data_IF_802254165043
#
_entry.id   IF_802254165043
#
_cell.length_a   1.000
_cell.length_b   1.000
_cell.length_c   1.000
_cell.angle_alpha   90.00
_cell.angle_beta   90.00
_cell.angle_gamma   90.00
#
_symmetry.space_group_name_H-M   'P 1'
#
loop_
_entity.id
_entity.type
_entity.pdbx_description
1 polymer ?
#
# COMPACT_ATOMS: atom_id res chain seq x y z
N UNK A 1 -15.46 -1.46 21.02
CA UNK A 1 -14.45 -0.58 20.51
C UNK A 1 -13.73 -1.32 19.51
N UNK A 2 -13.46 -0.44 18.25
CA UNK A 2 -12.81 -0.81 17.16
C UNK A 2 -11.04 -0.86 17.71
N UNK A 3 -10.52 -2.06 17.49
CA UNK A 3 -9.13 -2.04 17.98
C UNK A 3 -8.42 -2.22 16.67
N UNK A 4 -6.76 -1.46 16.73
CA UNK A 4 -6.03 -1.48 15.82
C UNK A 4 -5.44 -2.57 15.94
N UNK A 5 -5.25 -3.37 14.96
CA UNK A 5 -4.20 -4.49 14.68
C UNK A 5 -3.33 -4.82 15.23
N UNK A 6 -2.57 -5.91 15.60
CA UNK A 6 -1.31 -5.87 16.22
C UNK A 6 -0.27 -6.43 15.34
N UNK A 7 0.88 -6.28 15.68
CA UNK A 7 1.87 -6.26 15.06
C UNK A 7 1.97 -7.68 14.05
N UNK A 8 1.83 -8.47 14.60
CA UNK A 8 1.17 -10.14 14.04
C UNK A 8 0.70 -9.91 12.40
N UNK A 9 -0.51 -9.61 13.09
CA UNK A 9 -1.68 -8.80 11.73
C UNK A 9 -1.12 -8.07 10.36
N UNK A 10 0.29 -7.19 10.72
CA UNK A 10 0.37 -6.56 9.59
C UNK A 10 0.98 -6.84 8.80
N UNK A 11 2.19 -7.69 9.37
CA UNK A 11 3.00 -8.62 8.62
C UNK A 11 2.73 -9.42 7.42
N UNK A 12 1.63 -9.91 7.26
CA UNK A 12 1.01 -10.55 6.18
C UNK A 12 1.22 -9.53 4.54
N UNK A 13 0.47 -7.91 5.02
CA UNK A 13 0.86 -6.83 4.57
C UNK A 13 2.16 -6.36 3.77
N UNK A 14 2.97 -6.74 4.89
CA UNK A 14 4.31 -6.35 4.77
C UNK A 14 4.97 -7.28 3.77
N UNK A 15 5.14 -8.14 4.37
CA UNK A 15 5.60 -9.81 3.33
C UNK A 15 5.11 -9.38 1.99
N UNK A 16 3.77 -9.80 1.57
CA UNK A 16 3.04 -9.12 0.42
C UNK A 16 3.70 -7.97 -0.35
N UNK A 17 3.53 -6.88 0.35
CA UNK A 17 4.37 -5.87 -0.42
C UNK A 17 5.65 -5.85 -0.99
N UNK A 18 6.51 -6.55 -0.13
CA UNK A 18 7.75 -6.75 -0.31
C UNK A 18 8.40 -8.12 -1.46
N UNK A 19 7.32 -9.01 -1.42
CA UNK A 19 7.55 -10.16 -2.15
C UNK A 19 7.00 -9.85 -3.80
N UNK A 20 5.80 -8.62 -3.73
CA UNK A 20 5.40 -8.44 -5.04
C UNK A 20 6.24 -7.63 -5.84
N UNK A 21 6.62 -6.62 -4.85
CA UNK A 21 7.21 -5.38 -5.37
C UNK A 21 8.75 -6.11 -6.37
N UNK A 22 9.29 -7.16 -5.39
CA UNK A 22 10.54 -7.92 -5.95
C UNK A 22 10.14 -9.02 -7.13
N UNK A 23 9.54 -9.20 -7.11
CA UNK A 23 8.66 -10.07 -8.38
C UNK A 23 8.32 -9.17 -9.47
N UNK A 24 7.43 -8.28 -9.68
CA UNK A 24 7.31 -7.55 -10.61
C UNK A 24 7.91 -6.60 -10.95
N UNK A 25 8.70 -5.96 -10.20
CA UNK A 25 9.04 -4.66 -10.63
C UNK A 25 10.88 -4.97 -10.28
N UNK A 26 11.55 -5.67 -9.16
CA UNK A 26 12.58 -6.38 -9.19
C UNK A 26 13.09 -4.99 -8.34
N UNK A 27 12.37 -4.11 -7.77
CA UNK A 27 12.86 -3.22 -6.34
C UNK A 27 12.72 -4.02 -5.22
N UNK A 28 14.00 -4.20 -4.82
CA UNK A 28 14.13 -5.10 -3.05
C UNK A 28 13.99 -3.90 -2.06
N UNK A 29 12.36 -3.87 -1.63
CA UNK A 29 12.80 -3.09 -0.77
C UNK A 29 12.17 -3.82 0.58
N UNK A 30 12.67 -2.95 1.62
CA UNK A 30 13.38 -3.43 3.35
C UNK A 30 12.23 -2.27 3.75
N UNK A 31 12.01 -3.13 5.08
CA UNK A 31 10.66 -2.66 6.43
C UNK A 31 11.56 -1.85 7.32
N UNK A 32 11.28 -0.48 6.97
CA UNK A 32 11.47 0.40 8.25
C UNK A 32 10.94 0.44 8.98
N UNK A 33 11.11 1.30 9.81
CA UNK A 33 10.17 1.71 11.65
C UNK A 33 9.13 1.97 11.51
N UNK A 34 7.87 0.64 11.60
CA UNK A 34 6.66 1.57 11.51
C UNK A 34 5.86 2.63 12.91
N UNK A 35 4.84 3.16 12.63
CA UNK A 35 4.80 3.95 13.67
C UNK A 35 3.43 4.34 13.37
N UNK A 36 2.57 5.02 14.49
CA UNK A 36 1.26 5.52 14.12
C UNK A 36 1.22 6.98 13.65
N UNK A 37 0.43 7.08 12.76
CA UNK A 37 0.82 8.36 11.91
C UNK A 37 -0.66 8.70 11.40
N UNK A 38 -1.02 10.08 10.89
CA UNK A 38 -2.18 10.47 10.42
C UNK A 38 -1.92 10.32 8.57
N UNK A 39 -3.10 10.48 8.47
CA UNK A 39 -2.87 10.55 6.88
C UNK A 39 -2.49 12.19 6.20
N UNK A 40 -1.48 12.44 6.28
CA UNK A 40 -0.65 13.99 5.86
C UNK A 40 0.31 13.85 4.81
N UNK A 41 -0.60 14.36 3.74
CA UNK A 41 0.66 14.20 2.68
C UNK A 41 0.55 15.67 1.76
N UNK A 42 1.61 16.95 3.21
CA UNK A 42 2.17 17.91 2.40
C UNK A 42 2.55 18.36 0.72
N UNK A 43 3.39 17.37 0.24
CA UNK A 43 4.05 17.47 -0.76
C UNK A 43 3.63 16.82 -1.82
N UNK A 44 3.47 16.75 -2.96
CA UNK A 44 2.87 16.28 -4.48
C UNK A 44 2.84 14.35 -3.93
N UNK A 45 1.03 13.79 -3.72
CA UNK A 45 1.85 12.19 -3.59
C UNK A 45 1.00 11.66 -4.41
N UNK A 46 0.74 10.74 -5.03
CA UNK A 46 0.48 9.58 -5.61
C UNK A 46 -0.31 8.03 -4.46
N UNK A 47 -1.53 7.86 -4.65
CA UNK A 47 -2.01 7.58 -3.37
C UNK A 47 -2.69 6.83 -4.15
N UNK A 48 -2.46 5.06 -3.73
CA UNK A 48 -3.68 4.36 -3.87
C UNK A 48 -4.17 3.57 -2.57
N UNK A 49 -5.59 3.31 -2.24
CA UNK A 49 -6.52 3.06 -1.25
C UNK A 49 -6.99 1.56 -1.64
N UNK A 50 -7.11 0.75 -0.99
CA UNK A 50 -7.76 -0.51 -1.17
C UNK A 50 -8.27 -0.98 0.08
N UNK A 51 -9.93 -1.08 0.09
CA UNK A 51 -10.82 -1.42 1.17
C UNK A 51 -10.49 -2.40 1.97
N UNK A 52 -10.30 -2.96 2.56
CA UNK A 52 -10.36 -4.49 2.96
C UNK A 52 -11.69 -4.75 3.99
N UNK A 53 -12.75 -6.11 3.06
CA UNK A 53 -13.68 -6.68 4.32
C UNK A 53 -13.94 -7.95 4.72
N UNK A 54 -15.12 -8.24 5.69
CA UNK A 54 -14.74 -9.84 6.22
C UNK A 54 -14.40 -9.35 7.39
N UNK A 55 -13.47 -10.39 7.83
CA UNK A 55 -13.05 -10.84 9.26
C UNK A 55 -12.09 -9.78 9.78
N UNK A 56 -11.30 -9.05 8.75
CA UNK A 56 -10.86 -7.61 9.19
C UNK A 56 -11.38 -6.45 7.85
N UNK A 57 -11.60 -5.51 8.47
CA UNK A 57 -12.18 -4.09 7.99
C UNK A 57 -11.21 -2.89 8.07
N UNK A 58 -11.47 -2.20 6.99
CA UNK A 58 -10.41 -0.88 6.91
C UNK A 58 -9.83 -0.49 5.55
N UNK A 59 -9.03 -0.20 5.14
CA UNK A 59 -8.37 0.58 4.47
C UNK A 59 -6.85 0.16 4.24
N UNK A 60 -6.29 -0.10 3.29
CA UNK A 60 -4.68 -0.13 3.12
C UNK A 60 -3.92 1.33 1.89
N UNK A 61 -3.40 2.05 2.04
CA UNK A 61 -2.97 3.02 1.68
C UNK A 61 -1.59 2.88 1.37
N UNK A 62 -1.30 3.01 -0.34
CA UNK A 62 0.35 3.00 -0.65
C UNK A 62 0.63 4.06 -1.21
N UNK A 63 1.61 5.26 -0.62
CA UNK A 63 1.58 6.67 -0.61
C UNK A 63 2.96 6.49 -1.33
N UNK A 64 3.48 7.32 -2.73
CA UNK A 64 4.72 7.24 -2.57
C UNK A 64 4.90 9.07 -4.04
N UNK A 65 5.42 9.35 -3.82
CA UNK A 65 6.45 10.60 -4.84
C UNK A 65 5.63 10.33 -5.79
N UNK A 66 5.56 11.17 -7.28
CA UNK A 66 5.71 10.91 -8.35
C UNK A 66 6.66 10.50 -8.89
N UNK A 67 8.59 10.76 -8.94
CA UNK A 67 8.81 10.44 -9.20
C UNK A 67 9.14 8.43 -9.22
N UNK A 68 9.04 8.28 -8.06
CA UNK A 68 8.91 7.19 -7.68
C UNK A 68 7.45 5.58 -8.37
N UNK A 69 6.74 6.89 -8.50
CA UNK A 69 5.32 6.00 -9.02
C UNK A 69 5.53 5.89 -10.22
N UNK A 70 6.33 6.93 -10.96
CA UNK A 70 6.55 7.01 -12.30
C UNK A 70 7.46 5.81 -12.87
N UNK A 71 8.51 5.37 -11.98
CA UNK A 71 9.49 4.48 -11.99
C UNK A 71 8.91 2.85 -11.51
N UNK A 72 7.82 3.29 -10.59
CA UNK A 72 7.06 1.65 -10.60
C UNK A 72 6.65 1.48 -11.84
N UNK A 73 5.91 2.45 -12.43
CA UNK A 73 5.27 2.19 -13.76
C UNK A 73 5.40 1.77 -14.55
N UNK A 74 6.43 2.32 -14.61
CA UNK A 74 7.36 2.06 -16.21
C UNK A 74 8.08 0.44 -15.76
N UNK A 75 8.40 -0.15 -14.49
CA UNK A 75 9.29 -1.64 -14.76
C UNK A 75 7.88 -2.39 -14.58
N UNK A 76 6.55 -1.60 -14.19
CA UNK A 76 5.67 -2.80 -14.26
C UNK A 76 4.88 -3.25 -16.41
N UNK A 77 5.69 -1.94 -16.92
CA UNK A 77 5.43 -1.93 -18.50
C UNK A 77 6.17 -2.15 -18.98
N UNK A 78 7.42 -3.06 -18.44
CA UNK A 78 8.58 -3.92 -19.02
C UNK A 78 9.97 -2.68 -19.20
N UNK A 79 9.77 -1.56 -18.90
CA UNK A 79 10.64 -0.22 -18.90
C UNK A 79 9.95 0.74 -19.66
N UNK A 80 8.74 0.79 -20.21
CA UNK A 80 8.55 1.49 -21.27
C UNK A 80 8.49 3.33 -20.48
N UNK A 81 9.31 4.49 -20.94
CA UNK A 81 9.34 5.51 -20.27
C UNK A 81 7.51 5.76 -19.93
N UNK A 82 7.99 6.40 -18.88
CA UNK A 82 6.70 6.91 -18.10
C UNK A 82 6.96 8.62 -17.59
N UNK A 83 7.01 9.19 -19.05
CA UNK A 83 6.55 11.08 -18.50
C UNK A 83 5.88 11.81 -17.74
N UNK A 84 4.81 11.18 -17.68
CA UNK A 84 3.55 11.71 -16.77
C UNK A 84 2.78 10.44 -16.39
N UNK A 85 2.12 10.93 -15.25
CA UNK A 85 1.01 9.83 -14.43
C UNK A 85 -0.32 9.34 -15.13
N UNK A 86 -0.17 9.20 -16.38
CA UNK A 86 -1.40 9.31 -17.31
C UNK A 86 -2.22 7.81 -17.11
N UNK A 87 -3.57 7.56 -17.86
CA UNK A 87 -4.15 6.14 -17.82
C UNK A 87 -3.50 5.05 -17.65
N UNK A 88 -2.71 4.73 -18.65
CA UNK A 88 -2.06 4.13 -18.63
C UNK A 88 -0.89 3.51 -17.56
N UNK A 89 -0.63 4.32 -16.65
CA UNK A 89 0.15 4.61 -15.34
C UNK A 89 -0.29 4.12 -14.69
N UNK A 90 -1.48 4.86 -14.35
CA UNK A 90 -2.66 4.44 -13.22
C UNK A 90 -2.96 3.41 -13.09
N UNK A 91 -3.40 2.48 -14.66
CA UNK A 91 -3.65 1.20 -14.36
C UNK A 91 -2.34 0.68 -14.23
N UNK A 92 -1.34 0.41 -14.48
CA UNK A 92 -0.21 0.17 -13.80
C UNK A 92 -0.05 -0.34 -12.17
N UNK A 93 -0.03 1.33 -11.63
CA UNK A 93 -0.31 1.09 -10.23
C UNK A 93 -1.60 0.34 -9.52
N UNK A 94 -2.33 0.57 -10.19
CA UNK A 94 -3.48 -0.35 -9.63
C UNK A 94 -3.32 -1.56 -9.77
N UNK A 95 -2.86 -2.47 -11.13
CA UNK A 95 -2.99 -3.61 -11.21
C UNK A 95 -2.01 -4.51 -9.95
N UNK A 96 -0.82 -3.37 -9.80
CA UNK A 96 0.45 -3.70 -8.24
C UNK A 96 -0.21 -3.43 -7.25
N UNK A 97 -1.57 -2.65 -7.14
CA UNK A 97 -1.84 -2.83 -5.43
C UNK A 97 -2.94 -4.00 -5.67
N UNK A 98 -3.81 -4.15 -6.79
CA UNK A 98 -4.40 -5.46 -6.72
C UNK A 98 -3.53 -7.24 -6.27
N UNK A 99 -2.61 -7.20 -7.02
CA UNK A 99 -1.58 -8.01 -6.57
C UNK A 99 -0.93 -7.99 -5.61
N UNK A 100 -0.41 -7.02 -4.33
CA UNK A 100 -0.29 -7.17 -3.22
C UNK A 100 -1.53 -7.30 -2.38
N UNK A 101 -2.67 -6.80 -3.09
CA UNK A 101 -4.01 -7.09 -1.46
C UNK A 101 -4.81 -8.51 -1.98
N UNK A 102 -4.37 -9.01 -3.11
CA UNK A 102 -5.01 -10.46 -3.71
C UNK A 102 -3.95 -11.53 -2.55
N UNK A 103 -2.59 -11.06 -3.33
CA UNK A 103 -1.47 -11.86 -1.93
C UNK A 103 -1.73 -11.70 -0.50
N UNK A 104 -2.19 -10.32 -0.18
CA UNK A 104 -2.39 -10.46 1.08
C UNK A 104 -3.48 -11.18 1.53
N UNK A 105 -4.95 -11.02 1.16
CA UNK A 105 -5.74 -12.20 0.88
C UNK A 105 -5.43 -13.35 1.30
N UNK A 106 -4.66 -13.70 0.40
CA UNK A 106 -4.47 -15.52 0.13
C UNK A 106 -3.38 -15.93 1.10
N UNK A 107 -2.53 -15.19 1.62
CA UNK A 107 -1.73 -14.99 3.16
C UNK A 107 -2.61 -15.36 4.53
N UNK A 108 -3.63 -14.59 4.65
CA UNK A 108 -4.38 -14.63 5.42
C UNK A 108 -5.32 -15.78 6.13
N UNK A 109 -5.83 -16.34 4.75
CA UNK A 109 -6.30 -17.28 4.44
C UNK A 109 -5.44 -18.30 4.69
N UNK A 110 -4.50 -18.42 4.84
CA UNK A 110 -3.82 -19.91 5.24
C UNK A 110 -3.42 -19.98 6.68
N UNK A 111 -3.97 -19.07 7.07
CA UNK A 111 -3.82 -18.61 8.85
C UNK A 111 -5.14 -18.73 9.49
N UNK A 112 -6.37 -19.04 8.25
CA UNK A 112 -7.75 -18.54 9.10
C UNK A 112 -8.61 -17.81 8.76
N UNK A 113 -8.03 -16.89 8.54
CA UNK A 113 -8.98 -14.97 8.41
C UNK A 113 -9.25 -15.12 7.23
N UNK A 114 -10.78 -14.96 6.57
CA UNK A 114 -10.83 -15.07 5.98
C UNK A 114 -11.39 -13.47 4.98
N UNK A 115 -10.71 -12.64 4.37
CA UNK A 115 -10.80 -11.20 4.03
C UNK A 115 -10.73 -11.12 2.24
N UNK A 116 -12.25 -10.03 2.13
CA UNK A 116 -11.83 -9.56 0.87
C UNK A 116 -11.87 -8.12 0.50
N UNK A 117 -11.20 -7.73 -0.86
CA UNK A 117 -10.52 -6.40 -1.10
C UNK A 117 -11.38 -5.49 -2.20
N UNK A 118 -11.75 -4.35 -2.23
CA UNK A 118 -12.38 -3.69 -2.85
C UNK A 118 -11.49 -3.09 -4.25
N UNK A 119 -11.73 -3.05 -4.99
CA UNK A 119 -10.90 -1.97 -6.29
C UNK A 119 -10.29 -1.00 -5.72
N UNK A 120 -8.97 -1.06 -6.14
CA UNK A 120 -8.06 0.33 -5.72
C UNK A 120 -8.79 1.67 -6.48
N UNK A 121 -8.72 2.81 -5.50
CA UNK A 121 -9.21 3.96 -5.72
C UNK A 121 -7.38 4.84 -5.74
N UNK A 122 -7.36 5.36 -7.03
CA UNK A 122 -5.59 6.41 -6.97
C UNK A 122 -6.79 7.51 -6.35
N UNK A 123 -5.79 8.37 -6.02
CA UNK A 123 -6.02 9.91 -5.64
C UNK A 123 -4.65 10.60 -5.64
N UNK A 124 -4.29 12.04 -6.43
CA UNK A 124 -3.38 12.39 -6.66
C UNK A 124 -3.89 13.76 -6.13
N UNK A 125 -2.48 14.17 -5.83
CA UNK A 125 -2.46 15.77 -5.11
C UNK A 125 -1.79 15.95 -3.65
N UNK A 126 -1.49 17.26 -3.85
CA UNK A 126 -0.41 17.98 -2.72
C UNK A 126 -1.92 18.31 -0.98
N UNK A 127 -1.13 18.40 -0.44
CA UNK A 127 -2.20 19.06 0.67
C UNK A 127 -2.72 18.38 1.33
N UNK A 128 -3.02 16.92 1.00
CA UNK A 128 -3.90 15.79 1.29
C UNK A 128 -4.07 15.54 3.06
N UNK A 129 -5.10 15.44 3.09
CA UNK A 129 -5.63 14.94 4.96
C UNK A 129 -6.66 13.99 4.56
N UNK A 130 -6.78 12.70 5.07
CA UNK A 130 -7.58 11.77 5.29
C UNK A 130 -7.69 11.88 6.91
N UNK A 131 -8.86 11.11 7.60
CA UNK A 131 -8.99 11.17 8.47
C UNK A 131 -9.94 9.84 9.06
N UNK A 132 -9.62 9.11 10.00
CA UNK A 132 -9.85 7.75 10.29
C UNK A 132 -10.07 7.79 11.95
N UNK A 133 -11.18 6.93 12.20
CA UNK A 133 -11.85 7.06 13.60
C UNK A 133 -10.06 6.37 14.35
N UNK A 134 -9.20 5.06 14.11
CA UNK A 134 -7.98 4.33 14.01
C UNK A 134 -7.11 5.41 13.36
N UNK A 135 -5.80 5.51 14.10
CA UNK A 135 -4.86 5.80 13.47
C UNK A 135 -3.91 4.56 13.28
N UNK A 136 -3.82 5.10 11.41
CA UNK A 136 -3.20 4.36 10.72
C UNK A 136 -1.64 3.95 11.48
N UNK A 137 -1.41 2.50 10.94
CA UNK A 137 0.23 2.65 10.85
C UNK A 137 0.94 2.85 9.58
N UNK A 138 1.49 3.89 10.02
CA UNK A 138 2.55 3.90 8.65
C UNK A 138 4.10 2.90 8.58
N UNK A 139 4.31 2.73 7.67
CA UNK A 139 5.56 1.80 7.67
C UNK A 139 6.28 2.56 6.19
N UNK A 140 7.18 3.05 6.81
CA UNK A 140 7.87 3.19 4.94
C UNK A 140 9.03 2.02 4.97
N UNK A 141 8.95 1.88 2.95
CA UNK A 141 9.92 0.73 2.58
C UNK A 141 11.00 1.39 2.16
N UNK A 142 11.82 1.11 2.30
CA UNK A 142 13.22 1.75 2.18
C UNK A 142 13.78 1.12 0.73
N UNK A 143 14.22 1.78 0.04
CA UNK A 143 15.16 0.99 -1.06
C UNK A 143 16.52 1.56 -1.01
N UNK A 144 17.95 1.04 -0.74
CA UNK A 144 19.19 1.25 -0.43
C UNK A 144 18.93 2.42 0.19
N UNK A 145 18.66 2.69 1.51
CA UNK A 145 18.68 2.92 3.07
C UNK A 145 17.37 3.86 2.89
N UNK A 146 16.83 4.55 1.50
CA UNK A 146 15.97 6.06 1.85
C UNK A 146 14.81 5.78 1.51
N UNK A 147 13.73 5.77 2.38
CA UNK A 147 12.63 5.83 2.12
C UNK A 147 11.69 5.70 0.57
N UNK A 148 11.24 4.82 0.26
CA UNK A 148 10.92 4.71 -1.44
C UNK A 148 9.78 4.81 -1.36
N UNK A 149 8.68 4.60 -0.50
CA UNK A 149 7.26 4.59 -0.63
C UNK A 149 7.03 4.17 0.85
N UNK A 150 5.56 4.72 1.15
CA UNK A 150 4.76 4.22 2.74
C UNK A 150 3.94 3.37 1.95
N UNK A 151 3.57 2.27 3.19
CA UNK A 151 2.47 1.71 3.49
C UNK A 151 1.34 1.97 5.18
N UNK A 152 0.43 2.67 4.53
CA UNK A 152 -0.19 2.77 5.73
C UNK A 152 -1.54 1.59 6.44
N UNK A 153 -1.65 1.45 6.86
CA UNK A 153 -2.28 -0.07 7.40
C UNK A 153 -3.11 0.63 8.14
N UNK A 154 -4.76 1.12 7.91
CA UNK A 154 -5.84 1.23 9.10
C UNK A 154 -7.04 0.45 8.96
N UNK A 155 -6.51 -0.76 9.55
CA UNK A 155 -7.73 -2.03 10.10
C UNK A 155 -7.78 -2.31 11.24
N UNK A 156 -9.34 -3.14 10.90
CA UNK A 156 -9.46 -3.13 12.81
C UNK A 156 -9.94 -4.82 12.61
N UNK A 157 -10.07 -5.48 13.80
CA UNK A 157 -11.07 -6.34 13.51
C UNK A 157 -12.32 -6.16 14.80
N UNK A 158 -13.23 -6.38 14.71
CA UNK A 158 -14.56 -6.36 15.58
C UNK A 158 -14.67 -6.92 16.35
N UNK A 159 -14.92 -6.84 17.78
CA UNK A 159 -15.40 -8.08 18.36
C UNK A 159 -16.28 -8.79 18.42
#
# INVERSE_FOLDING_TARGET
MRKALDVNNINPFLQSTISIFDSVTQLKLMVGKPALADFEFGSPVYTITVGVVGQMKGQVVLAMQFPNAKEIASKMMFGMPVAELDEMACSALNELSNMIMGNTATIFSTQGKIIDITPPIAMIGSDLKMKSDISPIAVPLMLDGKEYLKLYICIYEED
#
